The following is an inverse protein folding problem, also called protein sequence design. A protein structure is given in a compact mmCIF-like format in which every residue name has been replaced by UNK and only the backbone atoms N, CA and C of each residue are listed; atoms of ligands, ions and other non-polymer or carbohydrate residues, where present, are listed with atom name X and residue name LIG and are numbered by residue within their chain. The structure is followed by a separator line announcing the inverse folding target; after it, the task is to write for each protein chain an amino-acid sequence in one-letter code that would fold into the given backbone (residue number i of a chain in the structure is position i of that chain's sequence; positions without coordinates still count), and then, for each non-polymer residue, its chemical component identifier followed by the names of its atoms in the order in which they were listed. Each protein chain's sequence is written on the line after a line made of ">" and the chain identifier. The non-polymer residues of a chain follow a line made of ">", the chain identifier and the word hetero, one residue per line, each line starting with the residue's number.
data_IF_488291374870
#
_entry.id   IF_488291374870
#
_cell.length_a   1.000
_cell.length_b   1.000
_cell.length_c   1.000
_cell.angle_alpha   90.00
_cell.angle_beta   90.00
_cell.angle_gamma   90.00
#
_symmetry.space_group_name_H-M   'P 1'
#
loop_
_entity.id
_entity.type
_entity.pdbx_description
1 polymer ?
#
# COMPACT_ATOMS: atom_id res chain seq x y z
N UNK A 1 34.90 -44.53 18.73
CA UNK A 1 33.21 -44.08 18.05
C UNK A 1 32.51 -43.06 18.79
N UNK A 2 32.50 -42.56 19.87
CA UNK A 2 31.92 -41.56 20.85
C UNK A 2 32.30 -40.18 20.37
N UNK A 3 33.39 -39.98 19.65
CA UNK A 3 33.38 -38.38 19.03
C UNK A 3 32.77 -38.26 17.35
N UNK A 4 32.21 -39.36 17.28
CA UNK A 4 31.43 -39.61 15.74
C UNK A 4 30.65 -38.75 15.54
N UNK A 5 29.38 -39.97 17.04
CA UNK A 5 28.20 -38.94 17.41
C UNK A 5 28.08 -38.07 17.93
N UNK A 6 29.13 -37.19 18.48
CA UNK A 6 28.72 -36.28 18.76
C UNK A 6 28.87 -34.99 17.82
N UNK A 7 29.59 -35.32 16.59
CA UNK A 7 30.05 -34.45 14.99
C UNK A 7 28.35 -34.56 14.40
N UNK A 8 27.65 -35.90 14.54
CA UNK A 8 26.47 -36.37 13.85
C UNK A 8 25.39 -35.47 14.80
N UNK A 9 25.45 -35.07 15.84
CA UNK A 9 24.73 -34.32 17.12
C UNK A 9 24.46 -33.29 16.59
N UNK A 10 25.96 -32.37 16.41
CA UNK A 10 25.64 -31.01 16.11
C UNK A 10 25.23 -30.06 14.62
N UNK A 11 25.51 -31.56 13.73
CA UNK A 11 25.05 -31.03 12.10
C UNK A 11 23.12 -31.00 12.44
N UNK A 12 22.75 -31.72 13.17
CA UNK A 12 21.40 -31.93 13.16
C UNK A 12 20.68 -31.16 13.50
N UNK A 13 21.23 -30.02 14.27
CA UNK A 13 20.58 -28.70 15.04
C UNK A 13 20.46 -27.15 14.28
N UNK A 14 21.02 -27.51 12.85
CA UNK A 14 21.18 -25.92 12.57
C UNK A 14 20.22 -26.11 11.17
N UNK A 15 19.09 -27.35 11.14
CA UNK A 15 17.95 -27.44 9.71
C UNK A 15 16.79 -27.21 9.87
N UNK A 16 16.29 -26.74 11.55
CA UNK A 16 15.16 -26.35 12.01
C UNK A 16 14.69 -25.19 11.88
N UNK A 17 15.20 -24.37 11.54
CA UNK A 17 15.09 -22.62 12.04
C UNK A 17 14.65 -22.21 10.34
N UNK A 18 14.18 -22.81 9.62
CA UNK A 18 13.99 -22.40 7.92
C UNK A 18 12.29 -22.37 7.59
N UNK A 19 11.66 -22.63 8.40
CA UNK A 19 10.54 -23.59 7.74
C UNK A 19 9.01 -23.09 7.53
N UNK A 20 8.81 -21.42 8.23
CA UNK A 20 8.09 -20.77 8.29
C UNK A 20 8.07 -19.06 7.72
N UNK A 21 9.10 -18.71 6.79
CA UNK A 21 8.91 -18.01 5.78
C UNK A 21 8.02 -18.08 4.42
N UNK A 22 7.33 -18.36 4.69
CA UNK A 22 6.29 -18.70 3.59
C UNK A 22 5.91 -17.27 3.20
N UNK A 23 6.60 -16.69 1.54
CA UNK A 23 6.46 -15.54 1.13
C UNK A 23 4.45 -14.98 1.59
N UNK A 24 4.89 -14.11 1.77
CA UNK A 24 3.30 -13.24 2.13
C UNK A 24 2.67 -12.72 0.40
N UNK A 25 1.78 -12.90 -0.18
CA UNK A 25 1.48 -12.68 -1.42
C UNK A 25 1.30 -11.06 -1.32
N UNK A 26 2.39 -10.56 -2.38
CA UNK A 26 2.10 -8.67 -2.29
C UNK A 26 0.42 -8.25 -2.06
N UNK A 27 0.19 -7.28 -1.15
CA UNK A 27 -0.85 -6.85 -1.34
C UNK A 27 -1.06 -6.34 -2.73
N UNK A 28 -2.55 -6.61 -3.80
CA UNK A 28 -2.82 -5.53 -4.62
C UNK A 28 -2.87 -4.48 -4.70
N UNK A 29 -2.73 -3.56 -5.70
CA UNK A 29 -2.90 -1.93 -5.80
C UNK A 29 -4.46 -1.71 -5.48
N UNK A 30 -4.67 -0.55 -4.72
CA UNK A 30 -5.93 0.22 -4.60
C UNK A 30 -7.00 -0.24 -6.42
N UNK A 31 -7.96 0.17 -6.22
CA UNK A 31 -8.71 -0.21 -7.76
C UNK A 31 -8.02 1.07 -8.09
N UNK A 32 -8.09 1.89 -9.49
CA UNK A 32 -7.95 2.75 -10.50
C UNK A 32 -8.79 3.58 -9.72
N UNK A 33 -8.56 5.33 -8.90
CA UNK A 33 -9.68 6.05 -8.62
C UNK A 33 -10.55 6.47 -9.71
N UNK A 34 -11.40 7.31 -9.52
CA UNK A 34 -11.52 7.94 -10.15
C UNK A 34 -11.55 9.51 -9.65
N UNK A 35 -11.26 10.17 -10.29
CA UNK A 35 -10.37 11.46 -10.06
C UNK A 35 -11.01 13.38 -10.70
N UNK A 36 -11.09 13.74 -9.81
CA UNK A 36 -11.89 14.90 -10.54
C UNK A 36 -10.67 15.77 -10.90
N UNK A 37 -11.10 17.18 -11.59
CA UNK A 37 -10.26 18.31 -11.74
C UNK A 37 -10.29 19.11 -10.52
N UNK A 38 -9.44 19.83 -10.34
CA UNK A 38 -9.51 20.40 -9.19
C UNK A 38 -10.81 21.76 -9.06
N UNK A 39 -11.29 21.61 -7.68
CA UNK A 39 -12.45 22.68 -7.79
C UNK A 39 -11.85 24.12 -7.67
N UNK A 40 -12.45 24.78 -7.54
CA UNK A 40 -12.18 26.21 -6.98
C UNK A 40 -11.46 27.06 -6.00
N UNK A 41 -11.05 25.87 -4.86
CA UNK A 41 -9.86 26.01 -3.96
C UNK A 41 -9.18 24.66 -3.78
N UNK A 42 -8.35 24.46 -5.17
CA UNK A 42 -7.63 23.62 -5.52
C UNK A 42 -7.56 21.95 -5.23
N UNK A 43 -8.90 21.79 -5.01
CA UNK A 43 -9.01 20.39 -4.29
C UNK A 43 -9.41 19.43 -5.18
N UNK A 44 -8.82 18.56 -4.90
CA UNK A 44 -9.22 17.29 -6.34
C UNK A 44 -9.61 16.43 -5.23
N UNK A 45 -10.91 15.76 -6.19
CA UNK A 45 -11.27 14.75 -5.30
C UNK A 45 -11.20 13.28 -5.72
N UNK A 46 -10.30 12.15 -5.05
CA UNK A 46 -10.35 10.52 -5.25
C UNK A 46 -11.47 9.90 -4.77
N UNK A 47 -11.69 8.95 -5.64
CA UNK A 47 -13.33 8.27 -4.82
C UNK A 47 -12.58 6.54 -5.41
N UNK A 48 -13.14 5.41 -4.53
CA UNK A 48 -12.34 4.52 -5.49
C UNK A 48 -13.00 3.70 -4.12
N UNK A 49 -11.69 1.95 -4.69
CA UNK A 49 -11.88 0.84 -3.63
C UNK A 49 -10.76 0.45 -3.39
N UNK A 50 -10.30 -0.44 -2.06
CA UNK A 50 -9.03 -0.46 -1.53
C UNK A 50 -9.60 -1.59 -0.57
N UNK A 51 -8.60 -2.27 -0.05
CA UNK A 51 -9.17 -3.76 1.29
C UNK A 51 -9.71 -2.82 1.87
N UNK A 52 -10.70 -3.75 2.60
CA UNK A 52 -11.78 -2.85 4.36
C UNK A 52 -10.70 -2.76 4.91
N UNK A 53 -10.77 -2.06 6.20
CA UNK A 53 -9.87 -1.46 7.21
C UNK A 53 -8.67 -1.00 6.90
N UNK A 54 -8.49 -0.94 5.57
CA UNK A 54 -7.37 -0.19 5.05
C UNK A 54 -6.99 1.48 4.94
N UNK A 55 -5.75 1.79 5.39
CA UNK A 55 -5.50 3.54 5.56
C UNK A 55 -5.03 3.40 3.89
N UNK A 56 -5.70 4.17 3.19
CA UNK A 56 -5.64 4.99 1.75
C UNK A 56 -5.29 5.97 1.84
N UNK A 57 -3.70 6.21 1.51
CA UNK A 57 -3.11 7.15 1.78
C UNK A 57 -3.00 7.70 -0.48
N UNK A 58 -2.71 9.03 -0.51
CA UNK A 58 -2.60 9.53 -1.47
C UNK A 58 -1.01 10.86 -1.38
N UNK A 59 -0.20 10.85 -2.08
CA UNK A 59 0.77 11.61 -2.44
C UNK A 59 0.59 12.19 -3.27
N UNK A 60 0.38 14.19 -3.90
CA UNK A 60 0.86 14.72 -4.89
C UNK A 60 2.30 14.74 -4.77
N UNK A 61 3.36 14.20 -5.75
CA UNK A 61 4.74 14.86 -5.62
C UNK A 61 5.17 16.00 -5.96
N UNK A 62 3.77 16.52 -6.59
CA UNK A 62 3.97 18.00 -7.38
C UNK A 62 4.34 19.14 -6.13
N UNK A 63 3.79 19.25 -5.28
CA UNK A 63 3.29 20.30 -3.96
C UNK A 63 3.41 19.30 -2.73
N UNK A 64 3.93 18.30 -2.33
CA UNK A 64 4.17 17.81 -1.54
C UNK A 64 3.81 17.32 -0.44
N UNK A 65 2.05 17.70 -0.98
CA UNK A 65 0.51 17.07 -0.19
C UNK A 65 -0.06 15.41 0.00
N UNK A 66 0.18 15.43 1.39
CA UNK A 66 -0.33 13.66 1.61
C UNK A 66 -1.66 13.91 2.29
N UNK A 67 -2.51 12.96 1.58
CA UNK A 67 -4.08 12.99 2.38
C UNK A 67 -4.52 11.38 2.28
N UNK A 68 -5.41 10.73 3.43
CA UNK A 68 -6.02 9.54 3.02
C UNK A 68 -6.62 9.49 4.14
N UNK A 69 -7.84 8.20 3.78
CA UNK A 69 -9.27 7.93 4.54
C UNK A 69 -9.24 6.17 4.62
N UNK A 70 -9.51 6.11 5.70
CA UNK A 70 -9.67 4.94 6.06
C UNK A 70 -11.27 3.65 5.75
N UNK A 71 -11.23 2.81 4.71
CA UNK A 71 -11.92 2.17 4.17
C UNK A 71 -13.05 1.63 4.87
N UNK A 72 -13.27 1.29 6.24
CA UNK A 72 -13.97 0.64 6.99
C UNK A 72 -14.63 -0.54 6.22
N UNK A 73 -15.66 -0.92 6.57
CA UNK A 73 -15.83 -2.31 6.51
C UNK A 73 -16.85 -1.97 4.85
N UNK A 74 -16.77 -0.84 4.10
CA UNK A 74 -17.39 -0.58 2.74
C UNK A 74 -16.44 -0.95 1.60
N UNK A 75 -15.07 -1.16 2.11
CA UNK A 75 -13.77 -1.34 1.05
C UNK A 75 -13.99 0.13 0.36
N UNK A 76 -14.49 1.43 0.85
CA UNK A 76 -14.55 2.60 -0.60
C UNK A 76 -14.17 3.43 0.55
N UNK A 77 -13.04 4.46 -0.53
CA UNK A 77 -12.46 5.70 -0.12
C UNK A 77 -13.25 7.10 -1.11
N UNK A 78 -13.72 8.10 -0.21
CA UNK A 78 -13.62 9.52 -1.01
C UNK A 78 -12.74 10.26 0.27
N UNK A 79 -11.96 11.32 -0.47
CA UNK A 79 -10.98 12.19 0.20
C UNK A 79 -10.80 13.01 -0.85
N UNK A 80 -10.19 14.49 -0.65
CA UNK A 80 -9.92 15.22 -1.35
C UNK A 80 -8.32 15.71 -0.92
N UNK A 81 -7.99 16.12 -1.56
CA UNK A 81 -5.79 16.35 -1.65
C UNK A 81 -6.12 17.94 -1.83
N UNK A 82 -5.01 18.96 -1.83
CA UNK A 82 -4.74 19.82 -2.71
C UNK A 82 -3.56 19.36 -4.14
N UNK A 83 -4.41 20.24 -5.54
CA UNK A 83 -3.65 19.91 -6.38
C UNK A 83 -3.94 20.79 -7.69
N UNK A 84 -3.20 20.73 -8.91
CA UNK A 84 -3.37 21.47 -9.95
C UNK A 84 -3.42 20.46 -10.57
N UNK A 85 -4.61 20.64 -11.89
CA UNK A 85 -4.15 19.49 -13.21
C UNK A 85 -2.72 19.04 -13.75
N UNK A 86 -2.92 18.07 -14.78
CA UNK A 86 -1.18 17.55 -14.90
C UNK A 86 -0.65 17.32 -13.52
N UNK A 87 -1.17 17.67 -12.17
CA UNK A 87 -0.23 16.61 -10.90
C UNK A 87 -0.32 15.29 -11.06
N UNK A 88 0.80 15.03 -10.55
CA UNK A 88 1.28 13.33 -10.54
C UNK A 88 0.29 13.00 -9.04
N UNK A 89 -0.08 11.85 -8.88
CA UNK A 89 -0.84 11.84 -7.37
C UNK A 89 -0.69 10.26 -6.94
N UNK A 90 0.13 9.87 -6.64
CA UNK A 90 0.76 8.76 -6.20
C UNK A 90 -0.30 8.19 -5.17
N UNK A 91 -1.13 6.98 -4.94
CA UNK A 91 -2.33 6.38 -4.41
C UNK A 91 -1.51 4.84 -3.98
N UNK A 92 -1.54 4.46 -2.62
CA UNK A 92 -1.49 3.13 -1.86
C UNK A 92 -2.17 2.91 -0.75
N UNK A 93 -2.37 2.06 -0.21
CA UNK A 93 -2.92 1.63 1.16
C UNK A 93 -1.59 0.80 2.03
N UNK A 94 -2.42 0.90 3.24
CA UNK A 94 -1.53 -0.09 4.38
C UNK A 94 -2.58 -0.79 5.01
N UNK A 95 -2.37 -2.53 5.05
CA UNK A 95 -3.47 -3.11 5.60
C UNK A 95 -2.24 -4.09 6.59
N UNK A 96 -2.89 -3.76 8.55
CA UNK A 96 -1.41 -4.02 8.88
C UNK A 96 -0.77 -3.70 9.33
N UNK A 97 0.33 -4.59 8.81
CA UNK A 97 2.08 -4.06 8.73
C UNK A 97 2.21 -4.26 7.24
N UNK A 98 1.15 -4.61 6.35
CA UNK A 98 1.90 -4.84 4.95
C UNK A 98 1.36 -3.54 4.36
N UNK A 99 2.18 -3.45 3.15
CA UNK A 99 2.20 -2.24 2.17
C UNK A 99 1.88 -2.54 0.52
N UNK A 100 0.42 -2.27 0.09
CA UNK A 100 0.31 -2.63 -1.77
C UNK A 100 0.94 -1.82 -2.15
N UNK A 101 0.75 -2.10 -3.63
CA UNK A 101 1.59 -1.73 -4.90
C UNK A 101 0.82 -0.55 -4.75
N UNK A 102 1.74 0.77 -5.47
CA UNK A 102 0.99 1.62 -5.84
C UNK A 102 0.15 2.01 -7.14
N UNK A 103 -0.48 2.97 -7.26
CA UNK A 103 -1.50 3.58 -8.40
C UNK A 103 -1.04 4.84 -8.67
N UNK A 104 -1.02 5.39 -10.00
CA UNK A 104 -0.44 6.56 -10.11
C UNK A 104 -1.70 7.11 -11.39
N UNK A 105 -1.84 7.95 -11.03
CA UNK A 105 -2.86 8.78 -11.38
C UNK A 105 -2.59 10.56 -11.44
N UNK A 106 -2.99 10.78 -12.85
CA UNK A 106 -2.98 12.51 -13.28
C UNK A 106 -3.71 13.48 -12.84
N UNK A 107 -4.11 14.22 -12.69
CA UNK A 107 -5.18 14.97 -11.72
C UNK A 107 -5.77 15.51 -13.70
N UNK A 108 -6.59 15.78 -13.81
CA UNK A 108 -7.30 15.85 -15.00
C UNK A 108 -7.64 16.90 -15.81
N UNK A 109 -7.51 17.39 -16.85
CA UNK A 109 -8.62 19.29 -17.23
C UNK A 109 -9.76 18.35 -17.51
N UNK A 110 -11.06 19.42 -17.16
CA UNK A 110 -12.20 19.11 -16.40
C UNK A 110 -13.37 18.01 -17.89
#
# INVERSE_FOLDING_TARGET
>A
MLRVLRRLLLLSAGLTLASCLSPTLPLPPPSRPDVSAPDAGGLVRLQGTAAPHSEVIAWNHDNDVIAGQVTRDTARYDFTIQGEVGDYIELWYIQGDDESQTVRVTVPEE
#
